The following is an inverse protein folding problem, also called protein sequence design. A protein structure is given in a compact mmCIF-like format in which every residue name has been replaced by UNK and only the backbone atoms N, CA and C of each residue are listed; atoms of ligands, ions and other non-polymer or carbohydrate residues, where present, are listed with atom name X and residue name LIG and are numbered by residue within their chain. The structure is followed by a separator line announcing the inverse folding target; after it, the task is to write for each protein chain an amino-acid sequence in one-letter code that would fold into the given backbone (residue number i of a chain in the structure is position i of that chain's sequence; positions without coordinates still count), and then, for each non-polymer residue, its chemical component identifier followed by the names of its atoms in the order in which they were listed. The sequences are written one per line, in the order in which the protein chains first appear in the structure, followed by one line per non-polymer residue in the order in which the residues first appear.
data_IF_890838949454
#
_entry.id   IF_890838949454
#
_cell.length_a   1.000
_cell.length_b   1.000
_cell.length_c   1.000
_cell.angle_alpha   90.00
_cell.angle_beta   90.00
_cell.angle_gamma   90.00
#
_symmetry.space_group_name_H-M   'P 1'
#
loop_
_entity.id
_entity.type
_entity.pdbx_description
1 polymer ?
#
# COMPACT_ATOMS: atom_id res chain seq x y z
N UNK A 1 29.79 -14.81 0.70
CA UNK A 1 28.22 -16.28 0.67
C UNK A 1 28.38 -16.33 -0.70
N UNK A 2 29.17 -17.86 -0.99
CA UNK A 2 29.16 -18.69 -2.04
C UNK A 2 27.83 -19.37 -2.13
N UNK A 3 27.16 -18.99 -3.87
CA UNK A 3 25.64 -19.91 -4.01
C UNK A 3 26.27 -20.89 -4.51
N UNK A 4 25.66 -22.32 -3.90
CA UNK A 4 25.81 -23.42 -4.07
C UNK A 4 25.59 -23.31 -6.35
N UNK A 5 26.68 -24.33 -6.84
CA UNK A 5 26.66 -24.28 -8.25
C UNK A 5 25.43 -24.76 -9.25
N UNK A 6 24.55 -25.58 -8.56
CA UNK A 6 23.12 -25.96 -9.06
C UNK A 6 22.32 -24.66 -9.00
N UNK A 7 22.76 -23.28 -8.53
CA UNK A 7 21.60 -22.23 -8.82
C UNK A 7 22.38 -21.29 -9.92
N UNK A 8 23.94 -21.08 -9.81
CA UNK A 8 24.42 -20.44 -10.78
C UNK A 8 24.17 -20.69 -12.48
N UNK A 9 23.90 -22.31 -12.69
CA UNK A 9 23.32 -22.87 -14.03
C UNK A 9 21.61 -22.43 -14.06
N UNK A 10 21.22 -22.11 -13.22
CA UNK A 10 19.42 -21.66 -13.29
C UNK A 10 18.98 -20.62 -13.90
N UNK A 11 18.22 -20.99 -14.69
CA UNK A 11 17.47 -20.16 -15.27
C UNK A 11 16.50 -19.06 -14.61
N UNK A 12 17.39 -17.70 -13.95
CA UNK A 12 16.60 -17.11 -12.83
C UNK A 12 14.91 -16.19 -13.93
N UNK A 13 14.34 -16.38 -13.60
CA UNK A 13 13.07 -15.48 -14.01
C UNK A 13 12.58 -14.65 -13.06
N UNK A 14 12.66 -13.52 -13.68
CA UNK A 14 12.38 -12.41 -12.88
C UNK A 14 11.25 -11.46 -13.26
N UNK A 15 10.60 -10.97 -12.18
CA UNK A 15 9.21 -10.32 -12.68
C UNK A 15 9.75 -8.37 -13.36
N UNK A 16 9.51 -8.42 -13.69
CA UNK A 16 9.32 -6.49 -14.30
C UNK A 16 8.75 -6.23 -12.71
N UNK A 17 9.90 -4.95 -12.43
CA UNK A 17 9.56 -4.08 -11.66
C UNK A 17 7.80 -3.96 -11.32
N UNK A 18 7.17 -4.10 -10.17
CA UNK A 18 5.85 -4.68 -9.44
C UNK A 18 5.16 -2.97 -9.11
N UNK A 19 6.00 -1.97 -9.10
CA UNK A 19 5.59 -0.80 -8.60
C UNK A 19 4.92 0.09 -10.08
N UNK A 20 3.54 -0.14 -9.41
CA UNK A 20 2.57 0.75 -10.54
C UNK A 20 1.36 1.68 -9.54
N UNK A 21 0.89 2.63 -10.11
CA UNK A 21 -0.22 3.40 -10.11
C UNK A 21 -1.00 3.41 -11.35
N UNK A 22 -2.43 2.89 -10.46
CA UNK A 22 -3.35 3.60 -11.56
C UNK A 22 -3.54 4.70 -11.89
N UNK A 23 -3.83 5.36 -13.22
CA UNK A 23 -4.30 6.96 -13.56
C UNK A 23 -5.46 7.68 -12.72
N UNK A 24 -6.55 6.93 -12.75
CA UNK A 24 -8.06 6.61 -12.32
C UNK A 24 -8.37 5.49 -11.67
N UNK A 25 -9.22 5.72 -10.58
CA UNK A 25 -9.20 5.23 -9.39
C UNK A 25 -10.67 4.34 -9.50
N UNK A 26 -11.79 4.82 -10.38
CA UNK A 26 -13.39 5.20 -10.59
C UNK A 26 -13.46 5.63 -12.08
N UNK A 27 -14.41 5.00 -12.64
CA UNK A 27 -15.01 5.56 -13.72
C UNK A 27 -16.27 5.20 -14.31
N UNK A 28 -16.77 5.40 -15.13
CA UNK A 28 -18.12 4.36 -15.84
C UNK A 28 -18.42 3.06 -15.49
N UNK A 29 -19.36 2.61 -14.29
CA UNK A 29 -19.60 1.73 -13.53
C UNK A 29 -18.74 0.68 -13.19
N UNK A 30 -17.17 1.06 -12.88
CA UNK A 30 -16.49 0.94 -12.20
C UNK A 30 -15.47 1.35 -10.88
N UNK A 31 -15.11 0.70 -9.90
CA UNK A 31 -14.52 1.38 -8.64
C UNK A 31 -13.26 0.26 -8.80
N UNK A 32 -11.99 1.00 -8.93
CA UNK A 32 -10.52 -0.02 -8.14
C UNK A 32 -10.36 -0.57 -6.99
N UNK A 33 -10.19 -1.43 -6.53
CA UNK A 33 -9.95 -1.89 -5.16
C UNK A 33 -8.50 -2.40 -4.89
N UNK A 34 -8.00 -2.32 -4.04
CA UNK A 34 -6.75 -3.82 -3.45
C UNK A 34 -5.49 -3.06 -4.73
N UNK A 35 -4.69 -4.05 -5.26
CA UNK A 35 -3.79 -4.22 -5.81
C UNK A 35 -3.91 -3.34 -7.82
N UNK A 36 -5.23 -3.37 -8.07
CA UNK A 36 -5.70 -2.10 -9.05
C UNK A 36 -5.65 -1.14 -8.93
N UNK A 37 -5.62 -0.06 -7.88
CA UNK A 37 -5.35 0.89 -7.53
C UNK A 37 -3.83 1.51 -7.67
N UNK A 38 -2.56 0.53 -7.70
CA UNK A 38 -1.76 0.75 -7.64
C UNK A 38 -0.78 -0.59 -6.49
N UNK A 39 -0.03 -0.93 -7.08
CA UNK A 39 1.10 -1.70 -6.09
C UNK A 39 2.40 -1.08 -5.72
N UNK A 40 2.61 -1.02 -4.43
CA UNK A 40 3.86 -0.51 -4.01
C UNK A 40 4.39 -1.68 -3.56
N UNK A 41 5.68 -2.09 -3.62
CA UNK A 41 6.33 -3.10 -3.62
C UNK A 41 6.45 -3.41 -1.80
N UNK A 42 5.74 -4.73 -1.25
CA UNK A 42 5.71 -5.31 0.10
C UNK A 42 6.56 -5.30 0.33
N UNK A 43 6.91 -4.06 1.00
CA UNK A 43 8.13 -3.84 2.68
C UNK A 43 7.29 -4.89 3.51
N UNK A 44 6.05 -4.36 3.87
CA UNK A 44 5.65 -3.94 5.44
C UNK A 44 4.31 -5.31 5.11
N UNK A 45 4.07 -5.84 3.77
CA UNK A 45 3.16 -7.14 4.02
C UNK A 45 1.36 -6.58 4.15
N UNK A 46 1.44 -4.94 4.01
CA UNK A 46 0.43 -4.17 4.65
C UNK A 46 -0.63 -4.25 3.34
N UNK A 47 -0.29 -5.21 2.23
CA UNK A 47 -1.06 -4.76 0.85
C UNK A 47 -2.61 -5.41 1.15
N UNK A 48 -2.63 -6.90 1.94
CA UNK A 48 -3.34 -7.52 2.16
C UNK A 48 -5.00 -6.86 2.92
N UNK A 49 -4.44 -5.76 3.79
CA UNK A 49 -4.95 -5.30 4.92
C UNK A 49 -5.45 -3.86 4.38
N UNK A 50 -5.16 -3.08 3.26
CA UNK A 50 -5.65 -2.10 2.59
C UNK A 50 -6.78 -2.63 1.61
N UNK A 51 -6.44 -3.82 1.15
CA UNK A 51 -7.22 -4.75 -0.17
C UNK A 51 -8.83 -4.52 0.78
N UNK A 52 -8.81 -5.12 1.84
CA UNK A 52 -9.84 -5.22 2.70
C UNK A 52 -10.48 -4.35 2.88
N UNK A 53 -9.34 -3.16 3.65
CA UNK A 53 -9.96 -1.89 4.04
C UNK A 53 -10.88 -1.24 3.15
N UNK A 54 -10.17 -1.54 1.76
CA UNK A 54 -11.09 -0.46 0.58
C UNK A 54 -11.92 -1.39 -0.01
N UNK A 55 -11.73 -2.88 0.09
CA UNK A 55 -13.31 -4.08 0.35
C UNK A 55 -14.37 -3.60 1.20
N UNK A 56 -13.58 -3.73 2.47
CA UNK A 56 -15.33 -3.17 3.65
C UNK A 56 -15.36 -1.08 3.19
N UNK A 57 -14.91 -0.57 2.35
CA UNK A 57 -15.33 0.85 2.47
C UNK A 57 -16.00 1.33 1.24
N UNK A 58 -15.88 0.12 0.23
CA UNK A 58 -16.88 0.29 -1.05
C UNK A 58 -17.99 -0.35 -1.06
N UNK A 59 -18.47 -0.73 -0.20
CA UNK A 59 -19.68 -1.37 -0.21
C UNK A 59 -20.79 -0.45 -0.26
N UNK A 60 -20.61 1.11 1.01
CA UNK A 60 -22.21 1.37 0.52
C UNK A 60 -22.13 2.33 -1.04
N UNK A 61 -20.91 2.22 -1.69
CA UNK A 61 -20.67 3.14 -2.90
C UNK A 61 -21.22 2.45 -3.83
N UNK A 62 -21.10 0.79 -3.75
CA UNK A 62 -21.86 -0.05 -4.29
C UNK A 62 -22.88 -0.22 -3.95
N UNK A 63 -23.99 0.08 -3.31
CA UNK A 63 -25.15 -0.30 -2.74
C UNK A 63 -25.93 1.41 -3.59
N UNK A 64 -25.38 2.53 -3.61
CA UNK A 64 -25.45 3.42 -3.83
C UNK A 64 -25.84 3.64 -5.86
N UNK A 65 -24.65 3.01 -6.03
CA UNK A 65 -24.63 2.64 -7.77
C UNK A 65 -25.56 1.74 -8.26
N UNK A 66 -26.06 0.73 -7.51
CA UNK A 66 -27.23 0.07 -7.86
C UNK A 66 -28.65 0.93 -8.17
N UNK A 67 -28.97 1.80 -7.61
CA UNK A 67 -29.83 2.83 -8.06
C UNK A 67 -29.09 3.63 -9.62
N UNK A 68 -28.63 4.47 -8.97
CA UNK A 68 -27.80 5.65 -9.87
C UNK A 68 -26.30 5.75 -10.02
N UNK A 69 -25.60 5.68 -11.32
CA UNK A 69 -23.89 5.64 -11.33
C UNK A 69 -23.93 7.24 -11.74
N UNK A 70 -23.45 8.08 -11.03
CA UNK A 70 -22.90 9.73 -10.93
C UNK A 70 -21.50 9.46 -10.57
N UNK A 71 -21.36 11.35 -11.21
CA UNK A 71 -19.51 11.67 -10.95
C UNK A 71 -19.18 11.65 -10.02
N UNK A 72 -20.59 12.00 -9.18
CA UNK A 72 -20.14 12.31 -7.62
C UNK A 72 -19.72 11.44 -7.01
N UNK A 73 -20.45 10.10 -7.01
CA UNK A 73 -20.13 8.91 -6.35
C UNK A 73 -18.72 8.73 -6.79
N UNK A 74 -18.16 8.44 -8.05
CA UNK A 74 -17.26 8.34 -8.48
C UNK A 74 -16.01 8.82 -7.98
N UNK A 75 -16.22 10.70 -7.71
CA UNK A 75 -15.26 11.79 -7.03
C UNK A 75 -15.26 11.53 -5.60
N UNK A 76 -15.94 10.76 -4.95
CA UNK A 76 -16.49 10.21 -3.12
C UNK A 76 -15.46 9.13 -2.84
N UNK A 77 -15.91 8.17 -4.18
CA UNK A 77 -14.83 7.20 -4.03
C UNK A 77 -13.11 7.38 -4.42
N UNK A 78 -13.21 8.04 -5.49
CA UNK A 78 -11.52 8.38 -4.96
C UNK A 78 -11.15 9.01 -3.87
N UNK A 79 -11.78 10.16 -3.41
CA UNK A 79 -11.59 11.02 -2.20
C UNK A 79 -10.87 9.75 -1.05
N UNK A 80 -12.53 8.99 -0.62
CA UNK A 80 -12.22 7.55 0.03
C UNK A 80 -10.94 6.71 0.00
N UNK A 81 -10.60 6.45 -1.56
CA UNK A 81 -9.55 5.94 -1.89
C UNK A 81 -8.26 6.30 -1.05
N UNK A 82 -7.83 7.27 -1.58
CA UNK A 82 -7.16 8.34 -1.17
C UNK A 82 -6.67 8.41 0.18
N UNK A 83 -7.24 8.50 1.13
CA UNK A 83 -7.77 8.53 2.58
C UNK A 83 -6.74 7.50 3.18
N UNK A 84 -8.05 6.06 2.45
CA UNK A 84 -7.65 4.62 2.98
C UNK A 84 -5.90 4.50 2.20
N UNK A 85 -5.51 4.31 1.48
CA UNK A 85 -4.62 3.53 0.98
C UNK A 85 -3.21 4.72 0.14
N UNK A 86 -3.54 4.98 -0.09
CA UNK A 86 -2.57 5.85 -1.21
C UNK A 86 -1.22 6.86 -0.07
N UNK A 87 -2.31 7.32 1.15
CA UNK A 87 -1.34 8.19 1.99
C UNK A 87 -0.11 7.25 2.42
N UNK A 88 -1.07 6.19 2.88
CA UNK A 88 0.20 4.71 3.69
C UNK A 88 1.04 4.28 2.27
N UNK A 89 0.60 4.34 1.27
CA UNK A 89 1.49 3.83 -0.10
C UNK A 89 2.76 4.53 0.04
N UNK A 90 2.39 6.24 -0.12
CA UNK A 90 3.23 6.91 0.39
C UNK A 90 4.50 7.01 1.10
N UNK A 91 4.14 6.86 2.20
CA UNK A 91 5.25 6.45 3.15
C UNK A 91 6.08 5.22 3.10
N UNK A 92 5.09 3.93 2.32
CA UNK A 92 6.42 2.70 2.71
C UNK A 92 6.56 2.76 1.07
N UNK A 93 6.04 3.73 0.23
CA UNK A 93 7.63 3.93 -0.80
C UNK A 93 8.65 4.87 -0.33
N UNK A 94 8.69 6.11 0.35
CA UNK A 94 9.26 6.67 0.69
C UNK A 94 10.50 5.59 1.68
N UNK A 95 9.82 5.02 2.48
CA UNK A 95 10.57 4.61 3.36
C UNK A 95 11.47 2.93 2.71
N UNK A 96 11.14 2.60 1.49
CA UNK A 96 12.03 1.24 0.51
C UNK A 96 12.78 2.22 0.20
N UNK A 97 12.42 3.44 -0.73
CA UNK A 97 13.62 3.92 -1.52
C UNK A 97 14.54 4.22 -0.06
N UNK A 98 14.55 4.63 0.39
CA UNK A 98 15.50 4.95 1.92
C UNK A 98 16.31 4.24 2.50
N UNK A 99 15.27 2.82 2.41
CA UNK A 99 16.41 1.60 2.89
C UNK A 99 16.91 0.62 1.36
N UNK A 100 16.76 1.52 0.55
CA UNK A 100 17.42 0.44 -0.66
C UNK A 100 19.03 0.86 -0.63
N UNK A 101 19.06 2.11 0.14
CA UNK A 101 20.09 2.86 -0.07
C UNK A 101 21.53 2.91 1.05
N UNK A 102 22.60 1.75 1.34
CA UNK A 102 23.29 1.33 2.28
C UNK A 102 23.63 2.48 3.10
N UNK A 103 24.28 3.26 2.69
CA UNK A 103 24.00 4.70 3.84
C UNK A 103 22.97 5.36 4.19
N UNK A 104 21.84 5.22 3.86
CA UNK A 104 20.90 5.57 4.66
C UNK A 104 20.33 4.89 5.61
N UNK A 105 20.53 3.37 5.33
CA UNK A 105 19.97 2.05 6.11
C UNK A 105 20.84 2.02 7.16
N UNK A 106 22.14 2.69 6.96
CA UNK A 106 23.17 2.28 8.42
C UNK A 106 22.50 3.90 9.06
N UNK A 107 22.31 4.89 8.84
CA UNK A 107 22.03 5.68 9.49
C UNK A 107 20.65 5.63 10.36
N UNK A 108 19.65 5.14 9.48
CA UNK A 108 18.30 4.86 10.13
C UNK A 108 18.41 3.71 11.39
N UNK A 109 19.41 2.32 10.86
CA UNK A 109 19.73 1.56 11.72
C UNK A 109 20.46 2.25 13.40
N UNK A 110 21.37 3.20 13.05
CA UNK A 110 22.32 3.54 13.81
C UNK A 110 21.27 4.68 14.72
N UNK A 111 20.08 5.43 14.26
CA UNK A 111 19.32 6.12 14.93
C UNK A 111 18.13 5.70 15.34
N UNK A 112 18.17 4.44 15.08
CA UNK A 112 16.85 3.42 15.84
C UNK A 112 17.39 3.14 16.88
N UNK A 113 18.52 2.53 16.67
CA UNK A 113 19.37 1.76 18.37
C UNK A 113 19.72 2.91 19.56
N UNK A 114 19.61 4.30 18.64
CA UNK A 114 20.15 5.10 19.78
C UNK A 114 18.52 6.02 20.46
N UNK A 115 17.33 5.72 19.36
CA UNK A 115 15.97 6.29 19.89
C UNK A 115 14.91 5.49 19.55
N UNK A 116 14.54 4.79 20.60
CA UNK A 116 13.95 2.94 20.21
C UNK A 116 12.49 4.01 19.92
N UNK A 117 12.25 4.78 20.22
CA UNK A 117 10.69 5.58 20.54
C UNK A 117 10.22 6.24 19.16
N UNK A 118 11.91 6.15 18.59
CA UNK A 118 11.21 6.80 16.36
C UNK A 118 10.53 5.41 16.01
N UNK A 119 11.12 4.30 15.95
CA UNK A 119 10.63 3.22 14.82
C UNK A 119 9.60 2.85 15.37
N UNK A 120 9.51 2.67 17.13
CA UNK A 120 8.46 2.29 17.89
C UNK A 120 6.50 3.35 17.25
N UNK A 121 7.04 4.49 17.30
CA UNK A 121 6.01 5.60 16.80
C UNK A 121 5.37 5.32 15.27
N UNK A 122 6.55 4.87 14.80
CA UNK A 122 6.45 4.75 12.72
C UNK A 122 5.78 3.50 12.92
N UNK A 123 6.16 2.56 13.26
CA UNK A 123 5.37 1.20 13.53
C UNK A 123 4.09 0.93 13.64
N UNK A 124 3.81 2.06 14.90
CA UNK A 124 2.46 2.02 15.60
C UNK A 124 1.88 2.78 14.43
N UNK A 125 1.98 3.74 13.74
CA UNK A 125 1.19 4.89 13.40
C UNK A 125 0.78 4.08 11.74
N UNK A 126 1.51 3.21 11.44
CA UNK A 126 1.65 2.26 10.10
C UNK A 126 0.20 1.24 10.29
N UNK A 127 0.54 0.61 11.50
CA UNK A 127 -0.84 -0.58 12.62
C UNK A 127 -1.95 -0.03 12.88
N UNK A 128 -2.39 1.23 12.87
CA UNK A 128 -3.34 1.94 13.19
C UNK A 128 -4.41 1.55 12.07
N UNK A 129 -4.72 0.83 11.90
CA UNK A 129 -6.39 0.15 11.39
C UNK A 129 -7.05 1.08 12.30
N UNK A 130 -7.69 1.96 10.92
CA UNK A 130 -8.75 3.26 11.33
C UNK A 130 -10.35 2.54 12.14
N UNK A 131 -10.40 3.32 13.13
CA UNK A 131 -11.16 2.86 14.36
C UNK A 131 -12.45 2.88 13.64
N UNK A 132 -12.94 2.88 12.41
CA UNK A 132 -14.42 3.67 11.40
C UNK A 132 -14.81 2.07 11.23
N UNK A 133 -14.24 0.81 11.27
CA UNK A 133 -13.92 -0.90 10.68
C UNK A 133 -15.08 -1.14 12.19
N UNK A 134 -14.70 -0.58 13.38
CA UNK A 134 -15.90 -1.29 14.07
C UNK A 134 -17.14 -0.95 14.55
N UNK A 135 -17.99 -0.05 13.93
CA UNK A 135 -19.53 0.50 14.20
C UNK A 135 -19.87 0.56 12.56
N UNK A 136 -20.36 -0.59 11.99
CA UNK A 136 -21.45 -1.05 11.87
C UNK A 136 -21.96 -2.39 12.14
#
# INVERSE_FOLDING_TARGET
FTLPRRLEASRWQLTPALTRRAGLFAGDRFLLLGDATGYVEPFTGEGMAWALAAGAAVAPFVEEAQGEWSADLERRWQRRLVDLTISRQRVCSVLSTLLRQPLTTNALFNLGCQWPAIPQRIIRSLNRVSPQMASS
#
